data_IF_166072908245
#
_entry.id   IF_166072908245
#
_cell.length_a   1.000
_cell.length_b   1.000
_cell.length_c   1.000
_cell.angle_alpha   90.00
_cell.angle_beta   90.00
_cell.angle_gamma   90.00
#
_symmetry.space_group_name_H-M   'P 1'
#
loop_
_entity.id
_entity.type
_entity.pdbx_description
1 polymer ?
#
# COMPACT_ATOMS: atom_id res chain seq x y z
N UNK A 1 -3.05 9.77 -11.78
CA UNK A 1 -3.25 10.43 -10.74
C UNK A 1 -4.83 10.90 -10.71
N UNK A 2 -5.45 10.63 -9.84
CA UNK A 2 -7.33 10.87 -9.72
C UNK A 2 -7.53 12.00 -10.46
N UNK A 3 -6.86 13.22 -9.96
CA UNK A 3 -6.92 14.64 -10.32
C UNK A 3 -6.63 14.81 -12.27
N UNK A 4 -5.92 14.02 -12.38
CA UNK A 4 -5.62 14.25 -13.78
C UNK A 4 -6.59 13.34 -14.38
N UNK A 5 -7.63 12.75 -14.69
CA UNK A 5 -8.49 11.48 -14.84
C UNK A 5 -9.09 11.64 -15.21
N UNK A 6 -10.09 11.81 -13.93
CA UNK A 6 -11.88 11.44 -14.03
C UNK A 6 -12.44 12.38 -12.51
N UNK A 7 -11.25 12.79 -12.21
CA UNK A 7 -11.93 13.69 -10.66
C UNK A 7 -12.06 15.42 -10.83
N UNK A 8 -12.61 15.61 -11.15
CA UNK A 8 -12.48 16.94 -11.61
C UNK A 8 -13.08 18.35 -10.64
N UNK A 9 -13.81 18.13 -9.51
CA UNK A 9 -14.41 18.66 -8.56
C UNK A 9 -13.09 18.98 -7.54
N UNK A 10 -12.39 19.71 -7.43
CA UNK A 10 -11.88 20.23 -6.32
C UNK A 10 -12.10 20.93 -4.73
N UNK A 11 -12.37 19.70 -3.85
CA UNK A 11 -12.69 20.66 -2.80
C UNK A 11 -11.65 20.61 -2.01
N UNK A 12 -11.42 21.45 -0.71
CA UNK A 12 -10.43 21.43 -0.06
C UNK A 12 -10.47 20.17 0.92
N UNK A 13 -9.94 19.42 0.99
CA UNK A 13 -9.01 18.07 1.84
C UNK A 13 -8.40 18.26 3.31
N UNK A 14 -9.20 18.17 4.04
CA UNK A 14 -8.82 17.88 5.31
C UNK A 14 -7.78 16.91 6.22
N UNK A 15 -6.95 17.33 6.87
CA UNK A 15 -6.37 16.45 7.21
C UNK A 15 -7.14 15.21 8.28
N UNK A 16 -8.63 15.43 8.61
CA UNK A 16 -9.13 14.87 9.33
C UNK A 16 -9.71 13.48 8.63
N UNK A 17 -9.73 13.71 7.55
CA UNK A 17 -10.19 12.84 6.58
C UNK A 17 -9.10 11.52 6.79
N UNK A 18 -7.63 11.81 6.74
CA UNK A 18 -6.75 11.15 6.76
C UNK A 18 -6.88 9.99 8.34
N UNK A 19 -7.23 11.11 9.68
CA UNK A 19 -7.25 10.55 10.46
C UNK A 19 -8.45 9.61 10.50
N UNK A 20 -9.17 9.64 9.95
CA UNK A 20 -11.28 8.99 9.93
C UNK A 20 -10.14 7.63 9.17
N UNK A 21 -9.56 7.62 8.24
CA UNK A 21 -8.84 6.81 7.44
C UNK A 21 -8.12 5.58 7.97
N UNK A 22 -7.93 5.98 9.18
CA UNK A 22 -6.22 5.55 9.84
C UNK A 22 -5.13 5.69 9.38
N UNK A 23 -4.86 6.52 8.35
CA UNK A 23 -3.60 6.96 7.97
C UNK A 23 -2.50 7.60 8.44
N UNK A 24 -1.46 7.01 8.28
CA UNK A 24 -0.46 8.36 9.38
C UNK A 24 -0.36 9.87 8.76
N UNK A 25 -0.96 10.16 10.38
CA UNK A 25 -0.31 12.07 9.50
C UNK A 25 0.97 12.73 8.96
N UNK A 26 2.05 12.33 8.21
CA UNK A 26 2.72 12.14 7.50
C UNK A 26 2.18 12.76 6.67
N UNK A 27 2.27 14.24 6.23
CA UNK A 27 2.51 15.22 5.25
C UNK A 27 3.16 14.80 3.77
N UNK A 28 4.35 13.56 4.05
CA UNK A 28 4.92 13.37 2.82
C UNK A 28 4.08 12.10 1.92
N UNK A 29 3.90 11.40 2.94
CA UNK A 29 2.82 10.12 2.45
C UNK A 29 1.38 10.57 2.09
N UNK A 30 0.55 12.03 2.10
CA UNK A 30 -0.76 12.08 1.91
C UNK A 30 -0.62 13.83 1.17
N UNK A 31 0.79 14.06 1.01
CA UNK A 31 0.60 15.19 -0.11
C UNK A 31 0.63 14.31 -1.63
N UNK A 32 -0.11 14.41 -2.54
CA UNK A 32 -0.08 14.15 -3.90
C UNK A 32 0.99 15.17 -4.35
N UNK A 33 1.24 15.04 -5.77
CA UNK A 33 2.25 15.76 -6.75
C UNK A 33 2.08 17.20 -6.76
N UNK A 34 0.69 18.08 -6.66
CA UNK A 34 1.07 19.63 -6.43
C UNK A 34 1.21 19.54 -5.08
N UNK A 35 1.54 19.30 -4.06
CA UNK A 35 2.08 19.53 -2.83
C UNK A 35 1.02 19.48 -1.86
N UNK A 36 -0.47 19.89 -2.28
CA UNK A 36 -1.87 19.50 -1.67
C UNK A 36 -1.96 18.20 -1.08
N UNK A 37 -2.74 18.09 0.00
CA UNK A 37 -2.87 16.60 0.10
C UNK A 37 -3.96 16.00 -1.11
N UNK A 38 -3.80 14.33 -0.76
CA UNK A 38 -4.33 13.68 -1.88
C UNK A 38 -5.83 14.16 -2.38
N UNK A 39 -6.66 14.33 -3.35
CA UNK A 39 -7.99 14.21 -3.60
C UNK A 39 -9.12 13.28 -3.33
N UNK A 40 -8.00 12.39 -3.67
CA UNK A 40 -8.81 10.99 -3.28
C UNK A 40 -9.23 10.49 -2.06
N UNK A 41 -8.61 11.13 -1.18
CA UNK A 41 -8.86 10.85 0.51
C UNK A 41 -10.31 11.46 0.96
N UNK A 42 -11.16 12.25 0.02
CA UNK A 42 -12.07 12.76 0.24
C UNK A 42 -13.36 11.82 -0.24
N UNK A 43 -12.96 11.28 -1.71
CA UNK A 43 -13.52 10.74 -2.49
C UNK A 43 -13.99 8.90 -1.57
N UNK A 44 -12.55 8.39 -1.37
CA UNK A 44 -12.71 7.14 -0.55
C UNK A 44 -13.70 7.49 0.81
N UNK A 45 -13.44 8.38 1.74
CA UNK A 45 -13.92 8.48 2.72
C UNK A 45 -15.37 8.24 3.12
N UNK A 46 -16.31 8.23 2.29
CA UNK A 46 -17.29 7.44 2.14
C UNK A 46 -17.45 5.95 1.87
N UNK A 47 -16.79 5.60 1.12
CA UNK A 47 -16.79 3.97 1.41
C UNK A 47 -16.81 3.49 2.33
N UNK A 48 -14.86 4.23 3.30
CA UNK A 48 -14.31 3.48 4.22
C UNK A 48 -15.28 4.02 5.32
N UNK A 49 -16.41 5.06 5.43
CA UNK A 49 -17.08 5.13 6.61
C UNK A 49 -17.99 3.77 6.97
N UNK A 50 -18.19 3.50 5.59
CA UNK A 50 -19.54 2.65 5.58
C UNK A 50 -18.53 1.02 5.37
N UNK A 51 -17.29 1.13 5.17
CA UNK A 51 -17.02 -0.55 5.80
C UNK A 51 -16.98 -0.65 6.76
N UNK A 52 -16.28 0.58 7.83
CA UNK A 52 -16.10 0.50 9.43
C UNK A 52 -17.50 0.19 10.20
N UNK A 53 -18.44 0.40 9.66
CA UNK A 53 -19.70 0.09 9.98
C UNK A 53 -19.99 -1.70 10.08
N UNK A 54 -19.52 -1.85 9.02
CA UNK A 54 -19.53 -3.61 8.92
C UNK A 54 -19.12 -4.55 9.85
N UNK A 55 -17.92 -4.17 11.14
CA UNK A 55 -17.67 -4.68 11.35
C UNK A 55 -17.97 -4.36 13.07
N UNK A 56 -17.74 -5.16 13.95
CA UNK A 56 -17.77 -5.43 15.06
C UNK A 56 -17.43 -4.71 15.56
N UNK A 57 -18.24 -3.45 17.22
CA UNK A 57 -17.40 -2.57 17.73
C UNK A 57 -16.05 -3.22 18.37
N UNK A 58 -15.36 -2.35 17.92
CA UNK A 58 -13.55 -2.69 17.97
C UNK A 58 -13.37 -2.11 19.74
N UNK A 59 -14.45 -2.28 20.54
CA UNK A 59 -13.64 -2.02 21.92
C UNK A 59 -13.94 -3.42 22.27
N UNK A 60 -14.60 -4.28 22.11
CA UNK A 60 -13.75 -5.49 22.46
C UNK A 60 -13.07 -6.28 21.47
N UNK A 61 -11.85 -5.25 21.71
CA UNK A 61 -10.77 -5.79 21.17
C UNK A 61 -10.16 -7.15 21.51
N UNK A 62 -11.17 -8.48 21.76
CA UNK A 62 -10.62 -9.76 22.21
C UNK A 62 -12.08 -10.67 21.98
N UNK A 63 -11.63 -11.48 21.55
CA UNK A 63 -12.33 -12.44 21.41
C UNK A 63 -12.11 -13.96 22.39
N UNK A 64 -13.61 -14.22 23.42
CA UNK A 64 -13.27 -15.37 24.00
C UNK A 64 -13.78 -16.56 23.61
N UNK A 65 -12.66 -17.46 23.68
CA UNK A 65 -12.63 -18.92 23.10
C UNK A 65 -12.17 -19.82 24.10
N UNK A 66 -12.59 -20.87 24.18
CA UNK A 66 -11.90 -22.27 25.05
C UNK A 66 -11.08 -22.21 25.39
N UNK A 67 -9.77 -21.68 24.69
CA UNK A 67 -8.05 -21.75 24.66
C UNK A 67 -7.94 -20.47 25.47
N UNK A 68 -8.63 -19.59 25.11
CA UNK A 68 -8.71 -18.38 25.89
C UNK A 68 -8.97 -17.13 25.09
N UNK A 69 -8.87 -15.94 25.86
CA UNK A 69 -8.79 -14.55 24.65
C UNK A 69 -7.66 -14.29 23.77
N UNK A 70 -8.31 -14.16 22.89
CA UNK A 70 -7.80 -14.01 21.59
C UNK A 70 -7.28 -12.24 21.11
N UNK A 71 -6.80 -11.91 21.24
CA UNK A 71 -6.47 -9.83 20.81
C UNK A 71 -6.61 -10.01 19.50
N UNK A 72 -7.37 -8.66 19.01
CA UNK A 72 -7.01 -8.33 17.74
C UNK A 72 -5.89 -7.66 17.34
N UNK A 73 -4.81 -7.72 16.34
CA UNK A 73 -3.44 -7.14 16.16
C UNK A 73 -3.75 -6.64 14.69
N UNK A 74 -4.29 -6.81 14.08
CA UNK A 74 -5.06 -6.03 12.57
C UNK A 74 -5.56 -6.32 12.05
N UNK A 75 -6.88 -5.09 11.20
CA UNK A 75 -7.91 -5.30 10.74
C UNK A 75 -7.28 -4.62 9.37
N UNK A 76 -8.03 -5.38 8.23
CA UNK A 76 -8.24 -5.24 7.00
C UNK A 76 -9.49 -5.06 6.55
N UNK A 77 -9.94 -3.59 6.58
CA UNK A 77 -11.50 -3.34 6.20
C UNK A 77 -11.88 -3.69 4.82
N UNK A 78 -11.06 -3.44 3.31
CA UNK A 78 -11.42 -3.72 2.09
C UNK A 78 -11.42 -5.68 1.67
N UNK A 79 -10.50 -5.60 2.68
CA UNK A 79 -11.12 -7.43 2.42
C UNK A 79 -12.00 -8.34 3.58
N UNK A 80 -12.72 -7.18 4.69
CA UNK A 80 -13.12 -7.79 5.66
C UNK A 80 -12.71 -8.95 6.63
N UNK A 81 -11.17 -8.69 6.81
CA UNK A 81 -10.79 -9.75 7.73
C UNK A 81 -9.99 -9.20 8.87
N UNK A 82 -9.94 -10.00 9.91
CA UNK A 82 -9.67 -9.68 11.30
C UNK A 82 -8.91 -10.70 11.72
N UNK A 83 -7.20 -9.94 11.99
CA UNK A 83 -6.52 -11.09 12.73
C UNK A 83 -6.21 -10.96 13.81
N UNK A 84 -6.03 -12.28 14.64
CA UNK A 84 -6.30 -12.17 16.08
C UNK A 84 -4.91 -13.39 16.47
N UNK A 85 -4.39 -12.89 17.58
CA UNK A 85 -3.33 -13.76 17.86
C UNK A 85 -3.78 -14.07 19.51
N UNK A 86 -3.31 -15.09 19.62
CA UNK A 86 -3.63 -15.71 20.96
C UNK A 86 -2.06 -15.16 22.29
N UNK A 87 -2.35 -15.01 23.54
CA UNK A 87 -1.61 -14.15 24.66
C UNK A 87 -0.31 -14.90 24.52
N UNK A 88 -0.30 -16.15 24.59
CA UNK A 88 0.43 -17.54 24.35
C UNK A 88 1.38 -17.00 23.34
N UNK A 89 1.15 -17.08 21.86
CA UNK A 89 1.70 -16.80 20.60
C UNK A 89 1.32 -15.61 20.12
N UNK A 90 1.61 -14.60 20.26
CA UNK A 90 1.59 -13.60 20.01
C UNK A 90 2.20 -13.25 18.09
N UNK A 91 3.11 -14.14 17.78
CA UNK A 91 3.80 -14.11 16.27
C UNK A 91 2.58 -15.16 15.51
N UNK A 92 1.63 -15.70 15.54
CA UNK A 92 0.85 -16.86 15.35
C UNK A 92 -0.45 -15.62 14.58
N UNK A 93 -0.52 -14.80 13.73
CA UNK A 93 -1.81 -14.02 13.29
C UNK A 93 -2.94 -14.97 12.87
N UNK A 94 -3.99 -15.33 12.95
CA UNK A 94 -5.53 -16.24 12.77
C UNK A 94 -6.16 -14.77 12.34
N UNK A 95 -6.53 -15.11 10.62
CA UNK A 95 -7.20 -14.50 9.94
C UNK A 95 -8.52 -14.88 10.06
N UNK A 96 -9.48 -13.92 10.37
CA UNK A 96 -10.69 -14.45 10.64
C UNK A 96 -12.06 -13.40 9.67
N UNK A 97 -12.50 -14.23 9.22
CA UNK A 97 -13.87 -12.98 8.41
C UNK A 97 -14.37 -12.31 9.59
N UNK A 98 -14.92 -10.96 9.10
CA UNK A 98 -16.01 -10.15 9.24
C UNK A 98 -17.32 -10.96 9.99
N UNK A 99 -17.88 -11.28 9.08
CA UNK A 99 -19.14 -12.46 9.41
C UNK A 99 -18.94 -13.83 10.50
N UNK A 100 -17.71 -14.10 10.40
CA UNK A 100 -17.30 -15.43 11.31
C UNK A 100 -17.02 -14.51 12.41
N UNK A 101 -16.60 -13.60 12.91
CA UNK A 101 -16.43 -12.85 14.05
C UNK A 101 -17.86 -12.32 14.59
N UNK A 102 -18.53 -11.82 13.75
CA UNK A 102 -20.16 -11.75 14.50
C UNK A 102 -20.59 -12.88 15.34
N UNK A 103 -20.57 -13.83 14.40
CA UNK A 103 -21.32 -15.07 14.27
C UNK A 103 -20.61 -16.25 15.90
N UNK A 104 -19.15 -15.66 16.27
CA UNK A 104 -18.75 -15.97 17.20
C UNK A 104 -19.16 -14.78 18.33
N UNK A 105 -18.89 -13.64 18.26
CA UNK A 105 -19.69 -12.91 19.07
C UNK A 105 -21.13 -13.21 19.80
N UNK A 106 -21.78 -13.55 18.84
CA UNK A 106 -23.28 -13.42 19.17
C UNK A 106 -23.19 -15.42 19.99
N UNK A 107 -22.70 -15.90 19.90
CA UNK A 107 -21.95 -17.22 20.22
C UNK A 107 -21.57 -17.09 21.78
N UNK A 108 -21.04 -16.23 21.73
CA UNK A 108 -20.37 -16.02 23.30
C UNK A 108 -21.37 -15.67 23.68
N UNK A 109 -22.34 -14.68 23.17
CA UNK A 109 -23.50 -13.51 24.26
C UNK A 109 -24.36 -14.98 24.60
N UNK A 110 -24.75 -15.89 23.55
CA UNK A 110 -25.46 -16.71 24.03
C UNK A 110 -24.82 -18.13 25.12
N UNK A 111 -23.98 -17.75 25.64
CA UNK A 111 -23.25 -18.28 26.54
C UNK A 111 -22.66 -20.13 25.91
N UNK A 112 -22.41 -20.02 24.41
CA UNK A 112 -21.32 -21.37 23.83
C UNK A 112 -20.20 -20.25 23.60
N UNK A 113 -19.68 -21.07 24.33
CA UNK A 113 -18.26 -20.61 24.00
C UNK A 113 -17.43 -21.28 23.23
N UNK A 114 -16.78 -20.74 21.72
CA UNK A 114 -16.47 -21.72 20.86
C UNK A 114 -14.91 -21.86 20.68
N UNK A 115 -14.91 -23.11 20.12
CA UNK A 115 -14.01 -23.56 19.87
C UNK A 115 -12.27 -22.72 19.87
N UNK A 116 -11.22 -23.06 19.96
CA UNK A 116 -10.26 -22.85 19.66
C UNK A 116 -9.82 -21.78 18.32
N UNK A 117 -9.68 -20.50 17.64
CA UNK A 117 -9.09 -20.03 16.78
C UNK A 117 -8.55 -21.20 16.36
N UNK A 118 -8.54 -22.02 15.02
CA UNK A 118 -7.21 -22.64 14.32
C UNK A 118 -6.46 -22.13 13.16
N UNK A 119 -5.22 -21.46 12.90
CA UNK A 119 -4.19 -21.05 11.89
C UNK A 119 -4.66 -21.98 10.92
N UNK A 120 -5.62 -21.51 9.76
CA UNK A 120 -5.88 -21.99 8.69
C UNK A 120 -4.55 -21.75 7.69
N UNK A 121 -4.01 -23.32 7.64
CA UNK A 121 -2.87 -23.25 6.70
C UNK A 121 -3.46 -22.78 5.50
N UNK A 122 -3.15 -21.94 4.85
CA UNK A 122 -3.35 -21.47 3.69
C UNK A 122 -4.55 -20.89 3.29
N UNK A 123 -4.91 -19.84 2.42
CA UNK A 123 -5.87 -19.26 2.14
C UNK A 123 -6.55 -20.01 1.01
N UNK A 124 -7.79 -20.66 1.64
CA UNK A 124 -8.70 -21.45 0.35
C UNK A 124 -8.95 -20.10 -0.74
N UNK A 125 -8.70 -20.55 -1.39
CA UNK A 125 -8.67 -20.02 -2.95
C UNK A 125 -10.12 -19.52 -3.00
N UNK A 126 -10.10 -18.30 -2.65
CA UNK A 126 -11.59 -17.78 -3.24
C UNK A 126 -11.15 -17.93 -4.99
N UNK A 127 -12.37 -18.50 -4.91
CA UNK A 127 -12.72 -18.64 -6.78
C UNK A 127 -13.42 -17.61 -7.38
N UNK A 128 -13.61 -16.12 -7.49
CA UNK A 128 -13.49 -14.95 -8.09
C UNK A 128 -13.10 -15.67 -8.96
N UNK A 129 -14.60 -15.98 -9.90
CA UNK A 129 -14.98 -16.17 -11.56
C UNK A 129 -14.70 -14.90 -12.42
N UNK A 130 -13.59 -15.34 -13.39
CA UNK A 130 -13.32 -14.69 -14.25
C UNK A 130 -14.06 -13.64 -15.14
N UNK A 131 -15.39 -13.65 -14.57
CA UNK A 131 -16.64 -12.98 -15.19
C UNK A 131 -16.41 -11.38 -14.68
N UNK A 132 -16.04 -10.82 -13.72
CA UNK A 132 -15.67 -9.27 -13.31
C UNK A 132 -15.15 -9.12 -13.89
N UNK A 133 -13.94 -9.20 -13.98
CA UNK A 133 -13.02 -8.30 -14.27
C UNK A 133 -12.54 -8.62 -16.05
N UNK A 134 -13.42 -8.67 -16.87
CA UNK A 134 -13.38 -7.95 -18.50
C UNK A 134 -13.46 -6.52 -18.49
N UNK A 135 -12.44 -5.70 -18.04
CA UNK A 135 -12.30 -4.57 -18.53
C UNK A 135 -11.52 -4.08 -20.13
N UNK A 136 -13.27 -4.04 -20.58
CA UNK A 136 -13.18 -3.83 -22.26
C UNK A 136 -11.82 -2.72 -22.66
N UNK A 137 -10.87 -3.02 -22.71
CA UNK A 137 -9.71 -2.18 -23.71
C UNK A 137 -9.84 -2.04 -25.36
N UNK A 138 -11.19 -0.82 -24.47
CA UNK A 138 -11.23 0.28 -25.63
C UNK A 138 -10.24 1.32 -25.71
N UNK A 139 -8.92 1.00 -26.26
CA UNK A 139 -8.22 1.98 -26.73
C UNK A 139 -7.10 1.31 -27.21
N UNK A 140 -6.98 1.42 -28.62
CA UNK A 140 -6.33 0.94 -29.88
C UNK A 140 -4.66 0.58 -29.22
N UNK A 141 -4.31 -0.66 -30.00
CA UNK A 141 -2.96 -1.32 -29.88
C UNK A 141 -2.18 0.20 -30.47
N UNK A 142 -1.16 0.68 -29.61
CA UNK A 142 0.10 0.92 -30.16
C UNK A 142 0.99 -0.41 -29.30
N UNK A 143 1.65 -0.69 -30.42
CA UNK A 143 2.48 -1.67 -30.13
C UNK A 143 3.94 -1.12 -29.44
N UNK A 144 4.28 -1.32 -28.06
CA UNK A 144 5.56 -0.91 -27.45
C UNK A 144 6.49 -0.92 -27.75
N UNK A 145 6.77 -1.51 -29.20
CA UNK A 145 8.01 -1.90 -29.94
C UNK A 145 8.52 -0.63 -30.80
N UNK A 146 8.05 0.55 -30.68
CA UNK A 146 8.19 2.10 -31.20
C UNK A 146 9.92 2.15 -30.85
N UNK A 147 10.63 1.65 -30.13
CA UNK A 147 11.64 2.45 -29.75
C UNK A 147 12.71 1.13 -29.82
N UNK A 148 12.34 -0.08 -30.00
CA UNK A 148 13.22 -1.46 -30.23
C UNK A 148 13.96 -1.52 -31.65
N UNK A 149 13.98 -0.64 -32.82
CA UNK A 149 14.95 -0.62 -33.52
C UNK A 149 16.28 -1.21 -32.79
N UNK A 150 16.93 -1.94 -33.14
CA UNK A 150 18.53 -2.32 -32.94
C UNK A 150 19.49 -1.66 -34.33
N UNK A 151 19.92 -0.69 -33.82
CA UNK A 151 20.69 -0.34 -35.08
C UNK A 151 21.57 -1.63 -35.15
N UNK A 152 21.07 -2.08 -36.45
CA UNK A 152 22.31 -3.02 -37.42
C UNK A 152 23.09 -1.94 -38.14
N UNK A 153 24.11 -1.12 -38.05
CA UNK A 153 25.03 -0.74 -38.96
C UNK A 153 25.91 -1.12 -38.51
N UNK A 154 26.79 -2.07 -39.03
CA UNK A 154 28.51 -2.03 -38.70
C UNK A 154 29.26 -0.89 -40.17
N UNK A 155 30.22 -0.24 -39.75
CA UNK A 155 31.35 -0.24 -40.69
C UNK A 155 32.25 -0.29 -40.21
N UNK A 156 33.25 -0.71 -41.23
CA UNK A 156 34.76 -1.54 -41.05
C UNK A 156 36.08 -0.67 -40.62
N UNK A 157 36.83 -1.39 -39.82
CA UNK A 157 38.12 -0.63 -39.17
C UNK A 157 38.79 0.00 -40.67
N UNK A 158 39.65 1.07 -39.76
CA UNK A 158 41.25 1.30 -40.08
C UNK A 158 41.92 1.89 -39.10
N UNK A 159 43.16 1.58 -38.41
CA UNK A 159 43.98 1.94 -37.62
C UNK A 159 44.54 3.17 -37.54
N UNK A 160 45.31 4.20 -37.18
CA UNK A 160 46.42 4.92 -37.78
C UNK A 160 46.64 5.91 -36.13
N UNK A 161 47.68 5.89 -35.64
CA UNK A 161 47.89 6.57 -33.86
C UNK A 161 48.03 8.14 -34.30
N UNK A 162 47.51 8.66 -33.10
CA UNK A 162 48.61 9.59 -32.49
C UNK A 162 48.41 9.70 -31.10
N UNK A 163 49.45 10.13 -30.50
CA UNK A 163 49.23 10.09 -28.14
C UNK A 163 49.38 11.66 -27.98
N UNK A 164 48.41 12.21 -27.30
CA UNK A 164 48.00 13.22 -26.54
C UNK A 164 48.88 13.12 -25.06
N UNK A 165 49.77 13.80 -24.74
CA UNK A 165 50.56 13.74 -23.52
C UNK A 165 49.50 14.39 -22.77
N UNK A 166 49.40 13.74 -21.72
CA UNK A 166 48.85 14.69 -20.04
C UNK A 166 49.49 15.02 -19.61
N UNK A 167 49.22 16.55 -19.30
CA UNK A 167 50.09 17.24 -18.03
C UNK A 167 49.62 17.11 -16.86
N UNK A 168 50.09 16.87 -15.60
CA UNK A 168 49.08 16.82 -14.23
C UNK A 168 49.86 18.53 -13.88
N UNK A 169 48.15 18.67 -13.05
CA UNK A 169 48.36 19.69 -12.37
C UNK A 169 48.84 20.20 -11.53
N UNK A 170 49.69 20.74 -11.44
CA UNK A 170 51.23 20.90 -10.03
C UNK A 170 49.76 21.93 -8.77
N UNK A 171 49.61 21.43 -7.93
CA UNK A 171 49.69 22.22 -6.64
C UNK A 171 50.79 22.74 -6.13
N UNK A 172 50.41 23.83 -6.34
CA UNK A 172 51.47 24.72 -5.19
C UNK A 172 50.50 25.91 -4.25
N UNK A 173 51.00 25.92 -3.30
CA UNK A 173 50.34 26.34 -2.16
C UNK A 173 51.33 28.30 -2.19
N UNK A 174 50.53 29.07 -1.88
CA UNK A 174 51.03 29.81 -1.28
C UNK A 174 50.14 30.94 -0.55
N UNK A 175 50.49 31.38 0.79
CA UNK A 175 50.33 32.02 2.08
C UNK A 175 50.90 33.40 1.49
N UNK A 176 49.92 34.47 1.50
CA UNK A 176 50.87 35.54 2.67
C UNK A 176 49.85 37.13 2.48
N UNK A 177 48.86 37.34 4.15
CA UNK A 177 49.11 38.19 4.39
C UNK A 177 49.21 39.93 2.92
N UNK A 178 48.07 40.60 3.78
CA UNK A 178 48.28 42.07 4.60
C UNK A 178 47.27 43.11 4.30
N UNK A 179 46.44 43.98 4.97
CA UNK A 179 46.32 45.15 5.14
C UNK A 179 44.61 45.76 4.47
N UNK A 180 43.94 46.12 4.96
CA UNK A 180 43.97 47.07 6.32
C UNK A 180 42.61 46.94 7.08
#
# INVERSE_FOLDING_TARGET
>A
MCCSTWLTDFRTVATSAARYQQLSLNPQKLAGQCGKLKCCLNFELDSYVDAIKAFPDLDSKKLITQRGDAVLQKLDLFKQIMWFSYRDEPEVLIPMRVEQVKLHINACKSGNIPPALTPEKSPTKIQISKADYEFKNTSGEESLNRFDSKRNAKPKKSRTAKPFKRKPTQNDKRNSNSKS
#
